data_IF_211951845506
#
_entry.id   IF_211951845506
#
_cell.length_a   1.000
_cell.length_b   1.000
_cell.length_c   1.000
_cell.angle_alpha   90.00
_cell.angle_beta   90.00
_cell.angle_gamma   90.00
#
_symmetry.space_group_name_H-M   'P 1'
#
loop_
_entity.id
_entity.type
_entity.pdbx_description
1 polymer ?
#
# COMPACT_ATOMS: atom_id res chain seq x y z
N UNK A 1 44.97 43.73 18.21
CA UNK A 1 44.57 45.09 17.68
C UNK A 1 42.92 45.10 17.51
N UNK A 2 42.67 45.51 17.49
CA UNK A 2 40.41 46.15 17.03
C UNK A 2 40.51 46.85 15.88
N UNK A 3 40.32 47.00 14.86
CA UNK A 3 40.23 47.52 13.74
C UNK A 3 38.67 48.35 13.69
N UNK A 4 38.87 49.49 14.77
CA UNK A 4 37.52 49.97 14.64
C UNK A 4 37.20 50.93 13.43
N UNK A 5 36.15 50.69 12.43
CA UNK A 5 35.95 51.27 11.76
C UNK A 5 35.63 52.44 11.86
N UNK A 6 35.96 53.85 10.84
CA UNK A 6 35.21 55.09 10.99
C UNK A 6 33.93 54.94 10.35
N UNK A 7 32.97 56.23 11.37
CA UNK A 7 31.68 56.18 11.15
C UNK A 7 31.34 56.34 9.27
N UNK A 8 32.21 57.23 8.51
CA UNK A 8 32.29 57.06 7.05
C UNK A 8 32.23 55.82 6.65
N UNK A 9 33.04 55.57 7.06
CA UNK A 9 33.41 53.65 5.94
C UNK A 9 31.99 52.86 7.04
N UNK A 10 31.55 52.89 8.16
CA UNK A 10 30.55 52.73 8.40
C UNK A 10 29.04 52.87 7.67
N UNK A 11 29.11 53.89 7.19
CA UNK A 11 28.20 54.25 6.61
C UNK A 11 27.75 53.73 4.53
N UNK A 12 29.14 53.97 4.66
CA UNK A 12 29.88 53.35 3.32
C UNK A 12 29.19 51.60 3.25
N UNK A 13 29.63 51.07 3.61
CA UNK A 13 29.56 50.11 4.12
C UNK A 13 27.49 49.69 4.68
N UNK A 14 27.45 50.10 5.27
CA UNK A 14 25.79 49.71 5.53
C UNK A 14 24.76 50.01 4.43
N UNK A 15 25.44 51.46 3.44
CA UNK A 15 24.43 51.51 2.41
C UNK A 15 24.96 50.49 1.09
N UNK A 16 26.01 50.00 1.06
CA UNK A 16 26.59 48.82 0.20
C UNK A 16 25.86 47.64 0.61
N UNK A 17 25.53 47.23 1.58
CA UNK A 17 24.81 45.99 2.18
C UNK A 17 23.35 46.49 1.98
N UNK A 18 23.11 47.42 2.19
CA UNK A 18 21.67 47.90 1.53
C UNK A 18 21.27 47.54 0.03
N UNK A 19 22.07 48.08 -0.88
CA UNK A 19 21.78 47.99 -2.38
C UNK A 19 22.14 46.47 -2.68
N UNK A 20 22.85 45.56 -2.25
CA UNK A 20 23.31 44.34 -2.26
C UNK A 20 21.99 43.70 -1.94
N UNK A 21 21.42 43.82 -0.79
CA UNK A 21 19.87 43.09 -0.24
C UNK A 21 18.82 43.41 -1.08
N UNK A 22 18.70 44.83 -2.00
CA UNK A 22 17.78 44.95 -2.36
C UNK A 22 17.52 44.68 -3.99
N UNK A 23 19.04 44.25 -4.62
CA UNK A 23 19.32 43.67 -5.67
C UNK A 23 19.03 41.91 -5.36
N UNK A 24 19.68 41.55 -4.34
CA UNK A 24 19.23 40.32 -3.92
C UNK A 24 17.79 39.97 -3.82
N UNK A 25 16.95 40.29 -3.36
CA UNK A 25 15.68 40.59 -3.31
C UNK A 25 14.70 40.97 -4.73
N UNK A 26 15.31 41.47 -5.47
CA UNK A 26 14.62 41.94 -6.47
C UNK A 26 14.64 40.57 -7.95
N UNK A 27 15.85 39.61 -7.24
CA UNK A 27 16.47 38.86 -8.08
C UNK A 27 16.05 37.44 -7.26
N UNK A 28 15.63 37.23 -6.46
CA UNK A 28 14.51 35.96 -5.88
C UNK A 28 13.23 36.74 -6.26
N UNK A 29 12.47 37.42 -6.37
CA UNK A 29 11.01 38.22 -7.12
C UNK A 29 10.83 37.73 -8.45
N UNK A 30 11.88 38.21 -9.27
CA UNK A 30 12.38 37.59 -10.70
C UNK A 30 12.22 35.94 -10.77
N UNK A 31 13.18 35.11 -9.98
CA UNK A 31 13.12 33.72 -9.95
C UNK A 31 11.51 32.87 -9.42
N UNK A 32 11.03 34.01 -8.47
CA UNK A 32 9.78 33.63 -8.10
C UNK A 32 8.59 33.46 -9.31
N UNK A 33 8.43 35.01 -9.57
CA UNK A 33 7.60 35.17 -11.06
C UNK A 33 8.09 34.14 -12.01
N UNK A 34 9.24 33.89 -12.91
CA UNK A 34 9.68 33.44 -13.63
C UNK A 34 9.24 31.59 -13.67
N UNK A 35 9.43 31.33 -12.22
CA UNK A 35 9.23 29.82 -11.83
C UNK A 35 7.51 29.74 -12.02
N UNK A 36 7.08 30.96 -11.36
CA UNK A 36 5.39 30.85 -11.55
C UNK A 36 4.44 30.76 -12.96
N UNK A 37 5.65 31.53 -13.85
CA UNK A 37 4.88 31.08 -15.18
C UNK A 37 5.69 30.05 -15.93
N UNK A 38 6.37 29.70 -15.29
CA UNK A 38 6.42 28.33 -16.02
C UNK A 38 5.37 27.14 -15.40
N UNK A 39 5.46 27.02 -14.52
CA UNK A 39 4.44 26.38 -13.44
C UNK A 39 2.86 26.74 -14.62
N UNK A 40 2.35 28.20 -14.78
CA UNK A 40 1.34 28.42 -15.24
C UNK A 40 1.12 28.01 -16.86
N UNK A 41 1.77 28.00 -17.90
CA UNK A 41 2.07 27.01 -18.71
C UNK A 41 1.77 25.59 -18.67
N UNK A 42 1.86 25.08 -17.53
CA UNK A 42 1.99 23.57 -17.28
C UNK A 42 -0.04 23.22 -16.74
N UNK A 43 -0.72 23.92 -17.54
CA UNK A 43 -2.48 24.15 -16.89
C UNK A 43 -2.85 23.22 -18.12
N UNK A 44 -2.24 21.67 -17.91
CA UNK A 44 -3.37 20.89 -18.54
C UNK A 44 -5.11 21.22 -18.06
N UNK A 45 -5.59 21.18 -19.40
CA UNK A 45 -6.80 21.17 -19.54
C UNK A 45 -7.19 19.76 -19.10
N UNK A 46 -7.86 19.41 -18.37
CA UNK A 46 -8.14 18.06 -17.59
C UNK A 46 -9.84 18.35 -18.27
N UNK A 47 -9.97 17.01 -19.31
CA UNK A 47 -11.57 16.88 -19.77
C UNK A 47 -12.12 15.76 -19.50
N UNK A 48 -13.08 15.90 -19.21
CA UNK A 48 -14.10 14.51 -18.37
C UNK A 48 -13.96 13.38 -19.25
N UNK A 49 -13.44 13.39 -20.88
CA UNK A 49 -13.08 12.40 -21.55
C UNK A 49 -11.73 11.78 -20.98
N UNK A 50 -10.43 13.06 -20.98
CA UNK A 50 -8.77 12.37 -20.46
C UNK A 50 -9.57 11.92 -18.87
N UNK A 51 -10.02 11.87 -17.93
CA UNK A 51 -10.12 11.52 -16.90
C UNK A 51 -10.71 10.07 -17.00
N UNK A 52 -11.81 10.00 -18.01
CA UNK A 52 -12.16 8.49 -17.95
C UNK A 52 -11.19 7.75 -18.94
N UNK A 53 -10.79 8.16 -19.95
CA UNK A 53 -9.58 7.24 -20.36
C UNK A 53 -8.75 6.56 -19.38
N UNK A 54 -8.47 8.02 -18.63
CA UNK A 54 -7.41 7.54 -17.71
C UNK A 54 -7.65 6.46 -16.69
N UNK A 55 -8.87 6.86 -16.01
CA UNK A 55 -9.78 5.93 -14.97
C UNK A 55 -9.88 4.27 -15.75
N UNK A 56 -10.16 4.39 -16.84
CA UNK A 56 -9.79 3.21 -17.68
C UNK A 56 -8.97 2.22 -17.62
N UNK A 57 -7.63 3.21 -17.86
CA UNK A 57 -6.36 2.40 -17.98
C UNK A 57 -5.81 1.84 -16.97
N UNK A 58 -6.47 2.70 -15.78
CA UNK A 58 -6.28 2.75 -14.10
C UNK A 58 -6.97 1.15 -13.59
N UNK A 59 -8.02 0.83 -14.36
CA UNK A 59 -8.95 -0.02 -14.00
C UNK A 59 -8.28 -1.21 -14.65
N UNK A 60 -7.90 -1.40 -16.05
CA UNK A 60 -7.10 -2.18 -16.72
C UNK A 60 -5.91 -2.83 -15.90
N UNK A 61 -4.93 -1.66 -15.28
CA UNK A 61 -3.70 -1.91 -15.06
C UNK A 61 -4.04 -3.19 -13.26
N UNK A 62 -5.46 -2.39 -12.78
CA UNK A 62 -5.24 -2.92 -11.39
C UNK A 62 -6.59 -4.75 -11.77
N UNK A 63 -7.14 -4.82 -12.71
CA UNK A 63 -7.60 -6.48 -13.77
C UNK A 63 -5.98 -6.83 -13.66
N UNK A 64 -5.43 -6.14 -14.28
CA UNK A 64 -4.39 -7.04 -14.43
C UNK A 64 -3.14 -7.64 -12.97
N UNK A 65 -2.99 -6.61 -12.25
CA UNK A 65 -2.39 -7.03 -11.42
C UNK A 65 -3.33 -8.12 -10.56
N UNK A 66 -4.51 -7.78 -10.40
CA UNK A 66 -5.77 -8.51 -9.67
C UNK A 66 -5.09 -10.61 -10.19
N UNK A 67 -4.97 -10.41 -11.54
CA UNK A 67 -5.40 -11.06 -12.47
C UNK A 67 -3.75 -12.33 -12.02
N UNK A 68 -2.81 -11.25 -11.70
CA UNK A 68 -1.68 -12.52 -11.29
C UNK A 68 -1.59 -13.25 -10.01
N UNK A 69 -2.33 -12.77 -8.74
CA UNK A 69 -2.68 -13.96 -7.96
C UNK A 69 -3.68 -15.11 -7.98
N UNK A 70 -4.55 -14.59 -8.79
CA UNK A 70 -5.57 -15.79 -9.57
C UNK A 70 -5.37 -16.83 -10.48
N UNK A 71 -3.64 -16.42 -11.40
CA UNK A 71 -2.91 -17.42 -11.78
C UNK A 71 -1.68 -18.04 -11.73
N UNK A 72 -1.80 -17.49 -10.32
CA UNK A 72 -0.49 -18.07 -9.34
C UNK A 72 -1.06 -18.43 -7.91
N UNK A 73 -0.83 -19.59 -7.11
CA UNK A 73 -1.34 -19.75 -5.88
C UNK A 73 -0.04 -19.28 -5.06
N UNK A 74 0.86 -19.32 -5.74
CA UNK A 74 2.57 -19.34 -5.19
C UNK A 74 3.26 -18.22 -5.45
N UNK A 75 3.22 -17.12 -6.64
CA UNK A 75 4.33 -16.50 -6.58
C UNK A 75 4.01 -14.78 -6.52
N UNK A 76 2.32 -14.75 -6.22
CA UNK A 76 2.27 -13.53 -5.60
C UNK A 76 3.25 -13.53 -3.92
N UNK A 77 3.30 -14.40 -3.43
CA UNK A 77 4.28 -14.17 -1.99
C UNK A 77 5.73 -14.07 -3.00
N UNK A 78 6.20 -14.26 -4.19
CA UNK A 78 7.53 -14.54 -4.53
C UNK A 78 7.80 -12.59 -4.99
N UNK A 79 6.48 -12.29 -5.43
CA UNK A 79 6.54 -11.09 -5.46
C UNK A 79 6.60 -9.91 -4.70
N UNK A 80 5.74 -9.72 -3.88
CA UNK A 80 5.58 -8.79 -2.41
C UNK A 80 6.08 -9.03 -1.28
N UNK A 81 6.48 -10.18 -1.42
CA UNK A 81 7.11 -10.94 -0.21
C UNK A 81 6.39 -11.19 0.78
N UNK A 82 5.10 -10.59 0.89
CA UNK A 82 3.76 -10.92 1.85
C UNK A 82 2.42 -10.88 0.72
N UNK A 83 1.77 -11.79 1.18
CA UNK A 83 0.55 -12.31 0.66
C UNK A 83 -0.62 -12.22 2.21
N UNK A 84 -2.29 -12.01 1.26
CA UNK A 84 -3.20 -12.04 2.07
C UNK A 84 -4.11 -13.08 1.99
N UNK A 85 -4.69 -13.60 3.14
CA UNK A 85 -5.06 -14.70 3.39
C UNK A 85 -5.94 -14.61 4.53
N UNK A 86 -6.98 -16.15 4.24
CA UNK A 86 -7.99 -16.24 5.58
C UNK A 86 -7.47 -17.30 6.34
N UNK A 87 -7.58 -16.88 7.75
CA UNK A 87 -6.62 -17.61 8.67
C UNK A 87 -7.55 -17.27 10.09
N UNK A 88 -7.42 -17.95 10.88
CA UNK A 88 -8.44 -18.61 12.01
C UNK A 88 -7.37 -17.51 13.38
N UNK A 89 -7.75 -16.76 14.18
CA UNK A 89 -6.84 -15.78 15.03
C UNK A 89 -6.28 -16.44 16.06
N UNK A 90 -5.58 -16.34 16.86
CA UNK A 90 -5.33 -17.51 18.14
C UNK A 90 -6.16 -17.04 19.55
N UNK A 91 -6.79 -15.71 19.22
CA UNK A 91 -7.65 -15.53 20.44
C UNK A 91 -8.99 -15.92 20.77
N UNK A 92 -9.27 -17.22 19.98
CA UNK A 92 -10.78 -17.31 19.56
C UNK A 92 -10.39 -19.15 20.78
N UNK A 93 -11.93 -19.17 21.19
CA UNK A 93 -11.80 -20.30 21.81
C UNK A 93 -12.59 -21.75 20.28
N UNK A 94 -11.76 -23.02 20.97
CA UNK A 94 -11.93 -23.76 19.61
C UNK A 94 -13.26 -24.32 19.97
N UNK A 95 -14.42 -24.13 20.95
CA UNK A 95 -15.47 -25.15 21.27
C UNK A 95 -16.20 -24.40 20.89
N UNK A 96 -16.23 -22.92 20.04
CA UNK A 96 -17.21 -21.99 19.96
C UNK A 96 -16.83 -21.84 18.02
N UNK A 97 -18.08 -21.02 17.68
CA UNK A 97 -18.11 -20.47 16.17
C UNK A 97 -16.61 -19.91 16.00
N UNK A 98 -16.03 -20.46 14.88
CA UNK A 98 -14.73 -19.74 14.82
C UNK A 98 -14.93 -18.93 13.40
N UNK A 99 -14.33 -17.66 13.53
CA UNK A 99 -14.14 -16.60 12.60
C UNK A 99 -12.90 -16.60 12.23
N UNK A 100 -13.00 -16.72 11.10
CA UNK A 100 -11.56 -16.62 10.37
C UNK A 100 -11.48 -14.86 9.44
N UNK A 101 -10.08 -14.51 9.77
CA UNK A 101 -10.20 -13.15 9.15
C UNK A 101 -9.00 -13.21 7.93
N UNK A 102 -9.14 -12.24 7.36
CA UNK A 102 -7.97 -11.57 5.82
C UNK A 102 -6.62 -11.11 7.07
N UNK A 103 -5.61 -11.76 6.63
CA UNK A 103 -5.00 -11.21 7.46
C UNK A 103 -3.30 -10.92 6.18
N UNK A 104 -2.58 -10.05 6.82
CA UNK A 104 -1.23 -10.30 5.92
C UNK A 104 -0.15 -10.82 6.31
N UNK A 105 0.82 -11.94 5.58
CA UNK A 105 1.65 -12.70 5.89
C UNK A 105 3.09 -12.77 5.46
N UNK A 106 3.74 -12.61 6.02
CA UNK A 106 5.48 -12.80 5.26
C UNK A 106 5.21 -13.88 5.20
N UNK A 107 6.31 -13.92 4.14
CA UNK A 107 7.35 -15.65 3.63
C UNK A 107 8.41 -15.48 5.14
N UNK A 108 8.21 -16.41 5.67
CA UNK A 108 9.18 -17.46 6.62
C UNK A 108 10.75 -16.90 6.12
N UNK A 109 11.53 -15.57 6.86
CA UNK A 109 13.04 -16.07 6.79
C UNK A 109 13.15 -16.50 8.41
N UNK A 110 14.30 -17.62 8.25
CA UNK A 110 14.25 -18.52 9.50
C UNK A 110 15.59 -17.50 9.93
N UNK A 111 16.13 -16.80 9.50
CA UNK A 111 17.41 -15.49 10.41
C UNK A 111 16.07 -14.97 11.27
N UNK A 112 15.37 -14.61 11.16
CA UNK A 112 14.45 -13.70 11.22
C UNK A 112 13.38 -13.98 12.30
N UNK A 113 13.23 -15.40 12.37
CA UNK A 113 12.00 -16.08 13.37
C UNK A 113 12.29 -15.84 14.68
N UNK A 114 11.74 -15.64 15.79
CA UNK A 114 12.04 -15.56 17.00
C UNK A 114 10.78 -16.23 18.08
N UNK A 115 11.03 -16.34 18.69
CA UNK A 115 9.94 -16.25 20.48
C UNK A 115 9.03 -15.46 20.87
N UNK A 116 7.94 -15.57 20.61
CA UNK A 116 6.53 -14.75 20.14
C UNK A 116 6.22 -14.12 19.00
N UNK A 117 7.02 -14.64 17.88
CA UNK A 117 6.22 -14.12 16.38
C UNK A 117 5.56 -15.03 16.49
N UNK A 118 4.07 -14.26 15.54
CA UNK A 118 2.94 -15.66 15.60
C UNK A 118 3.18 -15.60 13.93
N UNK A 119 2.82 -17.00 14.07
CA UNK A 119 3.27 -18.00 12.66
C UNK A 119 1.70 -18.29 12.14
N UNK A 120 1.91 -18.80 10.63
CA UNK A 120 0.63 -19.46 9.81
C UNK A 120 0.97 -20.40 9.47
N UNK A 121 0.05 -21.75 10.11
CA UNK A 121 0.28 -22.94 9.82
C UNK A 121 -1.44 -23.65 8.72
N UNK A 122 -0.96 -24.47 8.37
CA UNK A 122 -1.99 -24.97 7.42
C UNK A 122 -2.81 -26.45 8.00
N UNK A 123 -3.75 -26.64 7.96
CA UNK A 123 -4.67 -28.12 8.16
C UNK A 123 -4.34 -28.36 9.64
N UNK A 124 -4.55 -27.80 10.62
CA UNK A 124 -4.70 -27.74 12.31
C UNK A 124 -5.67 -28.49 12.58
N UNK A 125 -6.04 -28.88 13.36
CA UNK A 125 -7.26 -29.08 14.06
C UNK A 125 -8.22 -30.01 13.09
N UNK A 126 -7.07 -30.49 12.46
CA UNK A 126 -8.54 -31.25 11.27
C UNK A 126 -9.04 -30.88 10.12
N UNK A 127 -8.68 -29.43 10.34
CA UNK A 127 -9.41 -28.16 9.65
C UNK A 127 -8.52 -27.55 8.48
N UNK A 128 -9.65 -27.41 7.23
CA UNK A 128 -8.75 -27.40 5.89
C UNK A 128 -8.30 -25.53 5.81
N UNK A 129 -7.91 -24.91 7.40
CA UNK A 129 -7.92 -23.65 7.33
C UNK A 129 -6.49 -23.09 7.92
N UNK A 130 -5.87 -22.14 7.67
CA UNK A 130 -5.06 -21.52 8.26
C UNK A 130 -5.38 -20.84 9.46
N UNK A 131 -3.97 -21.14 10.66
CA UNK A 131 -4.32 -20.85 11.81
C UNK A 131 -3.17 -19.97 12.71
N UNK A 132 -3.53 -18.85 13.23
CA UNK A 132 -2.30 -17.85 13.49
C UNK A 132 -1.70 -18.81 15.15
N UNK A 133 -0.93 -18.95 15.10
CA UNK A 133 -0.16 -19.85 16.62
C UNK A 133 1.12 -18.68 16.70
N UNK A 134 1.28 -18.35 17.82
CA UNK A 134 2.36 -17.72 18.45
C UNK A 134 3.77 -19.13 18.71
N UNK A 135 4.76 -18.43 18.55
CA UNK A 135 6.20 -19.34 18.75
C UNK A 135 6.29 -19.16 20.33
N UNK A 136 6.29 -20.34 20.85
CA UNK A 136 6.83 -20.61 22.92
C UNK A 136 8.00 -20.91 22.97
N UNK A 137 8.73 -21.59 22.05
CA UNK A 137 10.33 -21.72 21.56
C UNK A 137 10.42 -22.21 19.93
N UNK A 138 11.96 -22.23 20.16
CA UNK A 138 12.81 -22.58 18.95
C UNK A 138 13.76 -23.22 19.28
N UNK A 139 14.04 -24.31 18.41
CA UNK A 139 15.11 -25.16 17.89
C UNK A 139 15.16 -25.33 16.88
N UNK A 140 16.63 -24.17 16.12
CA UNK A 140 16.86 -24.22 14.75
C UNK A 140 17.42 -25.06 14.58
N UNK A 141 18.45 -25.73 15.27
CA UNK A 141 19.29 -26.75 15.19
C UNK A 141 18.40 -28.28 14.89
N UNK A 142 17.25 -28.33 15.43
CA UNK A 142 16.53 -29.75 15.09
C UNK A 142 15.62 -29.18 14.27
N UNK A 143 15.45 -28.07 13.90
CA UNK A 143 14.01 -27.63 12.60
C UNK A 143 12.54 -27.78 12.85
N UNK A 144 12.65 -27.17 14.83
CA UNK A 144 11.03 -27.40 14.97
C UNK A 144 10.81 -25.87 16.57
N UNK A 145 9.67 -25.76 16.11
CA UNK A 145 9.36 -24.82 16.92
C UNK A 145 8.00 -25.45 17.83
N UNK A 146 8.20 -24.76 18.79
CA UNK A 146 6.92 -25.20 19.61
C UNK A 146 5.87 -23.93 19.55
N UNK A 147 4.50 -24.10 19.41
CA UNK A 147 3.64 -22.86 19.25
C UNK A 147 2.71 -22.76 20.15
N UNK A 148 1.60 -21.97 20.56
CA UNK A 148 0.71 -22.22 21.46
C UNK A 148 -0.84 -21.68 20.64
N UNK A 149 -1.90 -21.96 21.23
CA UNK A 149 -2.87 -21.63 20.19
C UNK A 149 -4.27 -21.53 21.65
N UNK A 150 -4.67 -20.32 21.42
CA UNK A 150 -5.61 -19.84 23.03
C UNK A 150 -4.89 -19.75 24.22
N UNK A 151 -3.59 -19.43 24.14
CA UNK A 151 -3.06 -19.71 25.56
C UNK A 151 -2.61 -20.80 26.23
N UNK A 152 -3.36 -21.64 25.65
CA UNK A 152 -4.00 -22.56 26.17
C UNK A 152 -3.03 -24.59 26.02
N UNK A 153 -3.13 -24.27 24.15
CA UNK A 153 -3.14 -25.04 23.50
C UNK A 153 -1.90 -25.71 23.05
N UNK A 154 -0.67 -26.48 23.50
CA UNK A 154 0.70 -26.29 22.90
C UNK A 154 1.05 -27.22 21.83
N UNK A 155 1.65 -27.17 20.70
CA UNK A 155 1.88 -28.01 19.87
C UNK A 155 3.54 -28.19 19.24
N UNK A 156 4.27 -28.93 19.15
CA UNK A 156 5.83 -28.78 18.58
C UNK A 156 5.29 -29.45 16.67
N UNK A 157 5.69 -28.09 15.90
CA UNK A 157 5.67 -27.61 14.77
C UNK A 157 7.04 -28.35 14.02
N UNK A 158 7.30 -28.90 12.78
CA UNK A 158 8.63 -28.12 12.28
C UNK A 158 8.52 -27.11 11.20
N UNK A 159 9.68 -26.84 11.10
CA UNK A 159 9.82 -25.09 10.91
C UNK A 159 9.50 -24.90 8.76
N UNK A 160 9.57 -26.17 8.39
CA UNK A 160 8.82 -26.48 7.25
C UNK A 160 7.98 -26.46 6.68
N UNK A 161 6.62 -26.30 8.38
CA UNK A 161 5.24 -26.51 8.09
C UNK A 161 4.76 -25.29 8.04
N UNK A 162 5.96 -24.25 8.53
CA UNK A 162 5.44 -22.65 8.29
C UNK A 162 5.28 -21.81 7.12
N UNK A 163 4.22 -21.72 6.83
CA UNK A 163 3.55 -21.09 5.72
C UNK A 163 3.61 -20.03 5.71
N UNK A 164 3.99 -19.03 7.20
CA UNK A 164 4.40 -17.58 6.46
C UNK A 164 4.33 -16.83 8.39
N UNK A 165 4.85 -15.33 8.22
CA UNK A 165 4.93 -14.70 9.84
C UNK A 165 3.78 -13.85 9.61
N UNK A 166 2.35 -14.11 10.84
CA UNK A 166 1.65 -12.81 10.73
C UNK A 166 2.28 -11.54 10.97
N UNK A 167 1.65 -10.29 10.05
CA UNK A 167 2.23 -9.23 10.29
C UNK A 167 1.03 -8.50 11.00
N UNK A 168 0.08 -8.24 10.47
CA UNK A 168 -1.16 -7.61 10.75
C UNK A 168 -2.61 -7.87 9.96
N UNK A 169 -3.85 -7.40 10.77
CA UNK A 169 -4.72 -7.72 10.02
C UNK A 169 -4.95 -6.81 8.90
N UNK A 170 -5.36 -7.62 7.70
CA UNK A 170 -5.47 -6.76 6.34
C UNK A 170 -7.11 -5.26 6.86
N UNK A 171 -6.17 -4.78 5.88
CA UNK A 171 -7.10 -2.92 5.84
C UNK A 171 -8.30 -3.70 4.55
N UNK A 172 -9.38 -2.37 5.16
CA UNK A 172 -10.21 -2.94 4.09
C UNK A 172 -9.78 -2.51 2.28
N UNK A 173 -8.31 -2.29 1.81
CA UNK A 173 -7.74 -2.15 0.33
C UNK A 173 -7.39 -3.74 -0.06
N UNK A 174 -6.75 -4.32 1.53
CA UNK A 174 -6.51 -5.41 1.65
C UNK A 174 -7.11 -6.19 1.26
N UNK A 175 -8.38 -6.38 2.11
CA UNK A 175 -9.38 -7.40 1.42
C UNK A 175 -10.16 -7.64 0.40
N UNK A 176 -10.84 -6.02 -0.28
CA UNK A 176 -11.24 -5.88 -1.46
C UNK A 176 -9.81 -6.59 -2.58
N UNK A 177 -8.67 -6.32 -1.86
CA UNK A 177 -7.61 -7.27 -3.29
C UNK A 177 -7.84 -8.64 -3.25
N UNK A 178 -7.89 -9.05 -1.84
CA UNK A 178 -7.96 -10.63 -1.55
C UNK A 178 -8.90 -10.90 -2.25
N UNK A 179 -10.72 -10.28 -1.96
CA UNK A 179 -11.87 -10.90 -2.42
C UNK A 179 -11.69 -10.80 -4.22
N UNK A 180 -11.62 -10.04 -4.61
CA UNK A 180 -10.83 -9.70 -5.96
C UNK A 180 -9.66 -11.14 -6.57
N UNK A 181 -9.27 -11.42 -5.55
CA UNK A 181 -8.29 -12.62 -6.31
C UNK A 181 -9.02 -13.94 -6.40
N UNK A 182 -10.06 -14.24 -5.75
CA UNK A 182 -10.88 -15.15 -5.96
C UNK A 182 -11.43 -15.07 -7.38
N UNK A 183 -11.87 -16.49 -7.77
CA UNK A 183 -12.37 -16.52 -9.10
C UNK A 183 -13.75 -15.75 -9.03
N UNK A 184 -14.76 -16.10 -8.28
CA UNK A 184 -16.15 -15.18 -7.88
C UNK A 184 -15.66 -13.61 -8.07
N UNK A 185 -15.17 -13.18 -6.85
CA UNK A 185 -14.36 -11.82 -6.78
C UNK A 185 -14.23 -11.27 -7.94
N UNK A 186 -13.17 -12.35 -8.76
CA UNK A 186 -13.24 -11.21 -10.06
C UNK A 186 -13.50 -11.08 -11.09
N UNK A 187 -14.98 -11.96 -11.06
CA UNK A 187 -15.94 -12.23 -12.03
C UNK A 187 -16.83 -10.85 -11.49
N UNK A 188 -17.22 -10.57 -10.13
CA UNK A 188 -18.05 -10.06 -9.81
C UNK A 188 -17.34 -8.66 -10.27
N UNK A 189 -15.73 -8.20 -9.91
CA UNK A 189 -15.09 -6.87 -10.09
C UNK A 189 -14.79 -6.71 -11.49
N UNK A 190 -14.80 -7.50 -12.60
CA UNK A 190 -15.15 -7.50 -14.10
C UNK A 190 -16.31 -6.83 -14.58
N UNK A 191 -17.47 -7.24 -13.43
CA UNK A 191 -19.03 -6.71 -14.37
C UNK A 191 -19.02 -5.96 -13.28
N UNK A 192 -18.51 -5.47 -12.45
CA UNK A 192 -18.55 -3.68 -11.73
C UNK A 192 -18.00 -2.81 -12.51
N UNK A 193 -16.54 -3.23 -13.25
CA UNK A 193 -16.11 -2.03 -13.82
C UNK A 193 -16.90 -2.12 -14.90
N UNK A 194 -17.28 -3.16 -15.82
CA UNK A 194 -18.02 -3.10 -17.43
C UNK A 194 -19.42 -2.26 -17.30
N UNK A 195 -20.15 -2.25 -15.84
CA UNK A 195 -21.23 -1.45 -15.75
C UNK A 195 -20.68 -0.14 -15.58
N UNK A 196 -20.39 0.49 -14.05
CA UNK A 196 -19.96 1.39 -13.81
C UNK A 196 -19.27 2.19 -15.74
N UNK A 197 -18.02 1.85 -16.19
CA UNK A 197 -17.54 2.19 -17.27
C UNK A 197 -18.96 2.64 -18.22
N UNK A 198 -19.81 1.71 -18.50
CA UNK A 198 -20.83 1.49 -19.66
C UNK A 198 -21.56 2.87 -19.59
N UNK A 199 -22.08 2.89 -18.27
CA UNK A 199 -22.68 3.87 -17.95
C UNK A 199 -22.45 5.24 -17.89
N UNK A 200 -21.01 5.31 -17.03
CA UNK A 200 -19.93 6.65 -17.31
C UNK A 200 -20.04 7.39 -19.04
N UNK A 201 -19.46 5.90 -19.46
CA UNK A 201 -19.60 6.17 -20.77
C UNK A 201 -20.69 6.96 -21.60
N UNK A 202 -21.77 5.94 -21.62
CA UNK A 202 -23.55 6.71 -22.42
C UNK A 202 -23.72 7.76 -21.64
N UNK A 203 -23.64 8.33 -20.70
CA UNK A 203 -24.33 9.46 -20.00
C UNK A 203 -23.43 10.73 -19.76
N UNK A 204 -22.12 10.18 -19.56
CA UNK A 204 -21.48 11.72 -19.59
C UNK A 204 -20.59 11.60 -20.76
N UNK A 205 -20.07 10.95 -21.49
CA UNK A 205 -18.93 10.72 -22.56
C UNK A 205 -19.65 11.12 -24.14
N UNK A 206 -20.56 10.04 -24.15
CA UNK A 206 -21.33 10.28 -25.40
C UNK A 206 -22.09 11.18 -25.46
N UNK A 207 -22.64 11.93 -24.42
CA UNK A 207 -23.77 13.01 -24.82
C UNK A 207 -23.09 13.74 -26.18
N UNK A 208 -23.57 14.27 -26.80
CA UNK A 208 -22.81 15.47 -27.40
C UNK A 208 -23.05 16.89 -26.72
N UNK A 209 -21.75 17.29 -26.93
CA UNK A 209 -21.91 19.02 -26.16
C UNK A 209 -23.44 19.73 -26.68
N UNK A 210 -24.18 20.05 -25.67
CA UNK A 210 -25.43 20.77 -26.21
C UNK A 210 -25.01 22.30 -26.67
N UNK A 211 -25.49 22.24 -27.51
CA UNK A 211 -25.20 23.45 -28.61
C UNK A 211 -25.59 25.19 -27.86
N UNK A 212 -24.61 26.06 -28.13
CA UNK A 212 -24.62 27.26 -27.82
C UNK A 212 -25.98 27.80 -27.79
N UNK A 213 -26.82 28.17 -26.59
CA UNK A 213 -27.88 28.73 -26.82
C UNK A 213 -27.80 30.17 -27.22
N UNK A 214 -28.60 30.35 -28.48
CA UNK A 214 -28.33 31.65 -29.03
C UNK A 214 -29.41 32.67 -28.81
#
# INVERSE_FOLDING_TARGET
MTNYLTTDELVVQLNNQAHQNIKNLALEQNKKADTKEKFKKFSFKITRKKIFWLALILALIHIFSVSIPLLSENRGINAYRSTTLLAVPMNQEINDQLIAKVVRVEKVDLDTLAVGDQIILYGRYNTEYYWIEEIISLDIDQGVAQTIFDGVISYTVNLDDIQGVYIEDANLLSIISYVSSSLKGYIFMIGTYAIIFSLVYIFYIRKKEDKPIE
#
